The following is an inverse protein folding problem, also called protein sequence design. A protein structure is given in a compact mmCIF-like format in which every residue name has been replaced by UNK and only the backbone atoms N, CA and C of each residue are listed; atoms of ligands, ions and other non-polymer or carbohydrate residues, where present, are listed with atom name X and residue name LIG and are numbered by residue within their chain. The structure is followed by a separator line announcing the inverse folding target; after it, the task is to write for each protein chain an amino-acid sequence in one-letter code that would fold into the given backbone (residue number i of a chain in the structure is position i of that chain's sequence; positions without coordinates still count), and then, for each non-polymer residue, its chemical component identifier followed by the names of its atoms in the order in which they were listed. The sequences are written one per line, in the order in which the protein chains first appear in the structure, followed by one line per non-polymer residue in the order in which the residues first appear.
data_IF_781365061900
#
_entry.id   IF_781365061900
#
_cell.length_a   1.000
_cell.length_b   1.000
_cell.length_c   1.000
_cell.angle_alpha   90.00
_cell.angle_beta   90.00
_cell.angle_gamma   90.00
#
_symmetry.space_group_name_H-M   'P 1'
#
loop_
_entity.id
_entity.type
_entity.pdbx_description
1 polymer ?
#
# COMPACT_ATOMS: atom_id res chain seq x y z
N UNK A 1 -26.11 -23.34 21.77
CA UNK A 1 -26.60 -23.27 20.84
C UNK A 1 -26.94 -21.91 19.98
N UNK A 2 -26.40 -21.76 18.81
CA UNK A 2 -25.66 -20.50 18.13
C UNK A 2 -27.27 -19.66 17.45
N UNK A 3 -28.10 -19.24 18.16
CA UNK A 3 -29.00 -18.62 17.93
C UNK A 3 -29.47 -17.42 16.65
N UNK A 4 -28.47 -17.67 15.86
CA UNK A 4 -28.26 -16.37 14.98
C UNK A 4 -29.00 -16.99 13.64
N UNK A 5 -30.11 -15.72 12.47
CA UNK A 5 -30.19 -16.40 10.84
C UNK A 5 -29.01 -16.98 10.51
N UNK A 6 -28.76 -17.36 9.96
CA UNK A 6 -27.62 -18.42 9.01
C UNK A 6 -27.50 -17.34 7.93
N UNK A 7 -28.44 -16.42 7.51
CA UNK A 7 -27.64 -15.17 6.63
C UNK A 7 -27.37 -14.32 7.31
N UNK A 8 -27.73 -14.14 8.39
CA UNK A 8 -27.11 -12.75 8.85
C UNK A 8 -25.51 -13.51 9.76
N UNK A 9 -25.19 -14.51 10.12
CA UNK A 9 -24.39 -14.62 9.88
C UNK A 9 -22.78 -14.54 9.23
N UNK A 10 -23.80 -15.10 8.01
CA UNK A 10 -23.02 -14.88 6.61
C UNK A 10 -22.63 -13.78 6.18
N UNK A 11 -23.64 -12.86 6.14
CA UNK A 11 -23.42 -11.36 5.74
C UNK A 11 -22.34 -11.00 6.59
N UNK A 12 -22.23 -10.92 8.13
CA UNK A 12 -21.63 -9.99 8.85
C UNK A 12 -20.36 -11.08 8.54
N UNK A 13 -19.82 -12.26 8.20
CA UNK A 13 -18.90 -12.65 7.93
C UNK A 13 -18.18 -12.28 6.85
N UNK A 14 -18.68 -12.00 5.38
CA UNK A 14 -18.70 -11.45 4.31
C UNK A 14 -18.01 -10.03 4.21
N UNK A 15 -19.01 -9.63 5.31
CA UNK A 15 -18.30 -7.71 5.38
C UNK A 15 -16.92 -7.77 6.27
N UNK A 16 -17.05 -8.64 7.38
CA UNK A 16 -15.75 -8.64 8.11
C UNK A 16 -14.44 -8.99 7.21
N UNK A 17 -14.59 -9.90 6.21
CA UNK A 17 -13.66 -10.39 5.36
C UNK A 17 -13.11 -9.27 4.66
N UNK A 18 -14.42 -8.41 4.07
CA UNK A 18 -14.20 -7.58 2.97
C UNK A 18 -13.41 -6.75 3.95
N UNK A 19 -13.70 -5.78 5.27
CA UNK A 19 -12.98 -5.08 5.81
C UNK A 19 -11.56 -4.69 5.99
N UNK A 20 -11.33 -6.42 6.65
CA UNK A 20 -10.02 -6.79 6.71
C UNK A 20 -8.98 -6.63 5.77
N UNK A 21 -9.68 -7.18 4.24
CA UNK A 21 -8.97 -7.25 2.82
C UNK A 21 -8.28 -5.77 2.34
N UNK A 22 -9.87 -4.89 2.56
CA UNK A 22 -9.34 -3.42 2.13
C UNK A 22 -8.63 -2.83 3.02
N UNK A 23 -8.41 -3.45 4.34
CA UNK A 23 -7.81 -2.91 5.13
C UNK A 23 -5.65 -3.41 5.27
N UNK A 24 -5.79 -4.60 4.47
CA UNK A 24 -4.56 -5.19 4.02
C UNK A 24 -4.37 -4.37 2.47
N UNK A 25 -4.88 -4.23 1.72
CA UNK A 25 -5.09 -3.53 0.77
C UNK A 25 -4.42 -2.08 1.12
N UNK A 26 -5.16 -1.00 1.88
CA UNK A 26 -4.15 0.23 2.25
C UNK A 26 -3.37 0.28 2.46
N UNK A 27 -2.46 -1.34 3.37
CA UNK A 27 -1.39 -0.86 3.65
C UNK A 27 -0.44 -1.52 2.92
N UNK A 28 -1.19 -2.36 1.81
CA UNK A 28 0.11 -2.26 0.50
C UNK A 28 0.40 -1.29 -0.54
N UNK A 29 -0.43 -0.65 -0.79
CA UNK A 29 -0.68 0.57 -1.47
C UNK A 29 0.51 1.75 -0.36
N UNK A 30 0.48 1.90 0.40
CA UNK A 30 1.12 2.62 1.74
C UNK A 30 2.65 2.10 1.54
N UNK A 31 2.58 0.84 1.61
CA UNK A 31 4.07 0.17 1.50
C UNK A 31 4.71 0.28 -0.15
N UNK A 32 4.04 0.53 -1.27
CA UNK A 32 4.36 0.45 -2.40
C UNK A 32 4.59 2.00 -2.62
N UNK A 33 4.14 2.56 -2.11
CA UNK A 33 4.15 4.47 -2.21
C UNK A 33 5.33 4.73 -1.49
N UNK A 34 6.12 3.92 -0.31
CA UNK A 34 6.67 4.40 0.14
C UNK A 34 8.47 3.73 -0.28
N UNK A 35 8.11 2.29 -0.96
CA UNK A 35 9.02 1.72 -1.87
C UNK A 35 9.30 2.66 -3.02
N UNK A 36 8.34 3.20 -3.65
CA UNK A 36 8.67 4.58 -5.06
C UNK A 36 9.00 5.24 -4.66
N UNK A 37 9.05 5.73 -3.60
CA UNK A 37 9.85 7.05 -3.22
C UNK A 37 11.18 6.89 -2.84
N UNK A 38 11.42 5.99 -1.72
CA UNK A 38 13.26 5.55 -1.88
C UNK A 38 13.75 5.66 -3.07
N UNK A 39 13.07 4.94 -3.98
CA UNK A 39 13.93 4.56 -5.36
C UNK A 39 13.83 5.88 -6.32
N UNK A 40 13.08 7.04 -6.44
CA UNK A 40 12.69 8.20 -6.60
C UNK A 40 13.91 8.84 -6.15
N UNK A 41 14.41 8.88 -4.70
CA UNK A 41 15.25 10.07 -4.46
C UNK A 41 16.57 8.97 -4.24
N UNK A 42 16.92 7.91 -4.59
CA UNK A 42 18.11 7.04 -5.16
C UNK A 42 18.58 7.46 -6.53
N UNK A 43 17.75 7.26 -7.46
CA UNK A 43 18.34 8.05 -8.96
C UNK A 43 18.47 9.59 -8.59
N UNK A 44 17.98 10.36 -7.62
CA UNK A 44 17.95 11.86 -7.93
C UNK A 44 19.42 12.12 -6.75
N UNK A 45 19.82 11.43 -6.41
CA UNK A 45 21.81 11.39 -6.11
C UNK A 45 22.49 11.91 -6.85
N UNK A 46 23.70 12.97 -6.66
CA UNK A 46 24.46 13.65 -7.69
C UNK A 46 25.52 12.04 -7.92
N UNK A 47 25.71 10.44 -7.52
CA UNK A 47 26.61 10.02 -8.00
C UNK A 47 26.00 8.68 -8.46
N UNK A 48 24.04 9.01 -8.93
CA UNK A 48 23.31 8.18 -9.64
C UNK A 48 22.82 9.31 -10.98
N UNK A 49 22.52 10.80 -10.90
CA UNK A 49 22.33 11.86 -11.89
C UNK A 49 21.31 11.64 -12.79
N UNK A 50 20.02 10.19 -12.30
CA UNK A 50 19.09 9.83 -13.42
C UNK A 50 17.63 10.15 -13.26
N UNK A 51 17.91 11.46 -13.38
CA UNK A 51 16.44 12.38 -12.86
C UNK A 51 15.36 12.11 -13.80
N UNK A 52 15.09 11.65 -14.90
CA UNK A 52 13.84 10.91 -15.64
C UNK A 52 12.84 9.56 -14.92
N UNK A 53 13.89 9.05 -14.25
CA UNK A 53 14.00 8.01 -13.42
C UNK A 53 13.45 8.41 -12.25
N UNK A 54 14.41 8.96 -11.37
CA UNK A 54 13.86 9.70 -10.48
C UNK A 54 12.09 10.70 -10.55
N UNK A 55 11.68 11.40 -11.40
CA UNK A 55 11.02 11.71 -11.92
C UNK A 55 9.65 10.88 -12.04
N UNK A 56 9.91 9.80 -12.30
CA UNK A 56 9.01 8.83 -12.83
C UNK A 56 8.29 7.66 -11.55
N UNK A 57 9.18 7.43 -10.70
CA UNK A 57 9.13 6.71 -9.44
C UNK A 57 8.56 7.34 -8.26
N UNK A 58 8.84 9.38 -8.19
CA UNK A 58 8.07 10.09 -7.54
C UNK A 58 6.87 10.36 -8.07
N UNK A 59 6.15 9.82 -9.00
CA UNK A 59 5.04 9.99 -9.95
C UNK A 59 4.24 9.02 -9.50
N UNK A 60 5.10 7.51 -9.39
CA UNK A 60 4.22 6.24 -9.05
C UNK A 60 3.91 6.52 -7.46
N UNK A 61 5.07 6.91 -6.80
CA UNK A 61 4.42 7.07 -5.30
C UNK A 61 4.07 7.95 -5.10
N UNK A 62 3.25 9.18 -5.56
CA UNK A 62 1.49 9.67 -5.31
C UNK A 62 0.80 8.96 -5.79
N UNK A 63 0.66 8.28 -7.14
CA UNK A 63 -0.62 7.79 -7.61
C UNK A 63 -0.69 6.56 -6.32
N UNK A 64 0.01 5.28 -6.37
CA UNK A 64 -0.52 4.76 -5.04
C UNK A 64 -0.51 5.52 -3.64
N UNK A 65 -0.51 6.42 -3.12
CA UNK A 65 -0.68 7.32 -2.23
C UNK A 65 -2.25 7.45 -2.28
N UNK A 66 -2.40 8.04 -3.32
CA UNK A 66 -3.50 8.39 -4.20
C UNK A 66 -4.53 6.91 -3.90
N UNK A 67 -4.38 5.85 -4.33
CA UNK A 67 -4.73 4.81 -4.55
C UNK A 67 -5.40 4.03 -3.16
N UNK A 68 -4.62 4.33 -2.23
CA UNK A 68 -4.59 4.39 -0.39
C UNK A 68 -5.79 5.39 0.08
N UNK A 69 -5.34 6.15 -0.27
CA UNK A 69 -7.00 7.26 0.28
C UNK A 69 -8.03 6.97 -0.50
N UNK A 70 -8.20 6.78 -1.73
CA UNK A 70 -9.29 6.24 -2.31
C UNK A 70 -9.84 4.60 -1.72
N UNK A 71 -9.19 3.70 -1.59
CA UNK A 71 -9.68 2.76 -0.41
C UNK A 71 -9.80 3.00 0.92
N UNK A 72 -9.04 4.20 1.72
CA UNK A 72 -10.02 4.61 2.83
C UNK A 72 -11.11 5.03 2.82
N UNK A 73 -11.37 6.10 1.89
CA UNK A 73 -12.39 6.63 1.64
C UNK A 73 -13.40 5.54 1.33
N UNK A 74 -13.23 4.37 0.60
CA UNK A 74 -14.43 3.22 0.64
C UNK A 74 -14.75 2.62 1.76
N UNK A 75 -13.60 2.02 2.42
CA UNK A 75 -13.95 1.77 4.03
C UNK A 75 -14.47 2.75 4.55
N UNK A 76 -14.83 3.86 5.01
CA UNK A 76 -15.16 4.97 5.58
C UNK A 76 -16.62 5.14 4.99
N UNK A 77 -16.98 4.90 3.85
CA UNK A 77 -18.27 4.97 3.26
C UNK A 77 -19.42 3.66 3.49
N UNK A 78 -18.63 2.62 3.87
CA UNK A 78 -19.24 1.23 4.06
C UNK A 78 -19.29 1.26 5.55
N UNK A 79 -18.92 1.81 6.35
CA UNK A 79 -19.17 1.91 7.61
C UNK A 79 -17.83 1.03 8.24
N UNK A 80 -16.65 0.78 7.61
CA UNK A 80 -15.87 -0.09 7.83
C UNK A 80 -15.00 0.95 9.24
N UNK A 81 -14.03 0.20 9.73
CA UNK A 81 -12.97 0.49 10.29
C UNK A 81 -11.33 0.83 9.48
N UNK A 82 -10.50 1.93 9.59
CA UNK A 82 -9.12 1.67 9.04
C UNK A 82 -8.36 1.47 10.12
N UNK A 83 -7.45 0.45 9.91
CA UNK A 83 -6.12 -0.13 10.77
C UNK A 83 -5.64 -0.15 9.95
N UNK A 84 -4.64 1.24 10.28
CA UNK A 84 -3.67 1.25 10.02
C UNK A 84 -2.36 0.05 10.34
N UNK A 85 -1.02 0.13 10.17
CA UNK A 85 -0.37 -0.75 10.20
C UNK A 85 0.92 -0.51 9.88
N UNK A 86 2.55 -1.00 10.64
CA UNK A 86 3.55 0.00 10.28
C UNK A 86 3.95 -0.29 8.97
N UNK A 87 4.52 0.45 7.96
CA UNK A 87 5.02 0.97 6.75
C UNK A 87 6.60 0.39 7.16
N UNK A 88 6.85 -1.17 6.64
CA UNK A 88 8.42 -1.76 7.10
C UNK A 88 9.16 -0.66 5.97
N UNK A 89 10.17 -0.63 6.29
CA UNK A 89 11.70 -0.18 5.45
C UNK A 89 11.83 -1.17 5.22
N UNK A 90 12.14 -0.96 3.25
CA UNK A 90 12.51 -2.10 2.14
C UNK A 90 14.28 -2.52 3.26
N UNK A 91 14.33 -3.95 2.99
CA UNK A 91 15.59 -4.63 3.77
C UNK A 91 16.92 -4.45 3.19
N UNK A 92 17.81 -4.44 3.84
CA UNK A 92 19.16 -3.88 2.83
C UNK A 92 19.49 -4.69 1.57
N UNK A 93 18.85 -6.17 1.73
CA UNK A 93 19.29 -6.73 0.82
C UNK A 93 18.42 -6.96 -0.82
N UNK A 94 16.86 -6.11 -0.14
CA UNK A 94 15.87 -5.94 -1.74
C UNK A 94 16.54 -4.50 -1.97
N UNK A 95 16.77 -3.56 -1.69
CA UNK A 95 17.14 -2.34 -1.79
C UNK A 95 18.22 -2.81 -3.26
N UNK A 96 19.27 -3.73 -2.59
CA UNK A 96 20.77 -4.43 -3.39
C UNK A 96 20.19 -4.58 -4.67
N UNK A 97 19.54 -5.72 -4.58
CA UNK A 97 18.83 -6.23 -5.64
C UNK A 97 17.70 -5.88 -6.61
N UNK A 98 16.99 -5.12 -6.27
CA UNK A 98 16.09 -3.93 -7.61
C UNK A 98 16.97 -3.14 -7.99
N UNK A 99 18.10 -2.43 -7.07
CA UNK A 99 18.82 -1.04 -7.88
C UNK A 99 20.28 -1.87 -8.63
N UNK A 100 20.47 -2.68 -8.61
CA UNK A 100 21.37 -3.50 -9.27
C UNK A 100 21.09 -4.19 -10.57
N UNK A 101 19.36 -4.45 -10.26
CA UNK A 101 18.95 -5.04 -11.76
C UNK A 101 18.20 -3.78 -13.08
N UNK A 102 18.54 -2.82 -12.56
CA UNK A 102 17.53 -1.27 -13.46
C UNK A 102 19.10 -0.73 -14.01
N UNK A 103 20.30 -1.00 -13.29
CA UNK A 103 21.56 -0.56 -14.03
C UNK A 103 21.65 -1.68 -15.25
#
# INVERSE_FOLDING_TARGET
YFTGNTTEIYQKFKFTFSEAAINSQINLELYASYVYLSMAFYFDRDDVALKNFAQFFLRQSREETEHAEKLMQLQNQRGGRIHLRDIKKMGKRATDNTMTKID
#
